data_IF_671706519037
#
_entry.id   IF_671706519037
#
_cell.length_a   1.000
_cell.length_b   1.000
_cell.length_c   1.000
_cell.angle_alpha   90.00
_cell.angle_beta   90.00
_cell.angle_gamma   90.00
#
_symmetry.space_group_name_H-M   'P 1'
#
loop_
_entity.id
_entity.type
_entity.pdbx_description
1 polymer ?
#
# COMPACT_ATOMS: atom_id res chain seq x y z
N UNK A 1 33.48 -6.14 -37.42
CA UNK A 1 31.83 -6.23 -37.85
C UNK A 1 30.77 -6.42 -36.61
N UNK A 2 31.24 -7.66 -36.23
CA UNK A 2 30.34 -7.86 -34.91
C UNK A 2 30.39 -7.21 -33.42
N UNK A 3 31.90 -6.40 -33.64
CA UNK A 3 31.64 -5.70 -32.01
C UNK A 3 30.93 -4.65 -32.22
N UNK A 4 31.22 -3.83 -33.16
CA UNK A 4 29.78 -3.03 -33.54
C UNK A 4 28.24 -2.85 -33.36
N UNK A 5 27.96 -4.17 -33.64
CA UNK A 5 26.74 -4.18 -33.63
C UNK A 5 26.41 -4.55 -31.78
N UNK A 6 27.06 -4.94 -31.46
CA UNK A 6 27.11 -5.51 -29.99
C UNK A 6 27.25 -4.11 -29.09
N UNK A 7 28.19 -3.14 -29.48
CA UNK A 7 27.76 -1.73 -28.91
C UNK A 7 26.71 -1.29 -28.60
N UNK A 8 26.28 -0.88 -30.06
CA UNK A 8 25.25 -0.25 -30.75
C UNK A 8 23.76 -1.08 -29.83
N UNK A 9 23.75 -2.30 -29.85
CA UNK A 9 22.68 -3.19 -29.01
C UNK A 9 22.41 -2.38 -28.14
N UNK A 10 23.84 -2.62 -27.07
CA UNK A 10 23.86 -1.95 -25.26
C UNK A 10 23.49 -0.99 -24.99
N UNK A 11 23.79 0.43 -26.37
CA UNK A 11 23.82 1.66 -26.19
C UNK A 11 22.08 1.72 -26.64
N UNK A 12 21.72 1.04 -27.10
CA UNK A 12 19.93 0.91 -27.67
C UNK A 12 19.38 0.34 -26.02
N UNK A 13 19.49 -1.09 -25.59
CA UNK A 13 19.16 -0.94 -24.40
C UNK A 13 19.05 -0.57 -22.88
N UNK A 14 19.80 0.58 -23.05
CA UNK A 14 20.81 1.13 -21.90
C UNK A 14 19.65 2.20 -21.61
N UNK A 15 19.61 2.82 -23.22
CA UNK A 15 18.73 4.28 -23.23
C UNK A 15 17.19 3.62 -23.44
N UNK A 16 16.54 2.41 -24.06
CA UNK A 16 15.02 1.52 -23.36
C UNK A 16 15.23 1.91 -21.73
N UNK A 17 16.28 1.50 -21.28
CA UNK A 17 15.95 1.43 -19.76
C UNK A 17 16.18 2.62 -19.12
N UNK A 18 16.62 3.86 -19.65
CA UNK A 18 16.44 5.02 -19.09
C UNK A 18 15.17 5.82 -19.25
N UNK A 19 14.77 5.52 -20.54
CA UNK A 19 13.13 5.90 -21.43
C UNK A 19 12.46 5.58 -20.24
N UNK A 20 12.22 4.05 -19.88
CA UNK A 20 11.29 3.34 -19.17
C UNK A 20 11.66 4.28 -17.54
N UNK A 21 12.53 4.27 -17.21
CA UNK A 21 12.65 4.90 -16.00
C UNK A 21 12.35 6.57 -16.01
N UNK A 22 12.33 7.24 -17.27
CA UNK A 22 11.86 8.81 -17.55
C UNK A 22 10.52 8.80 -17.60
N UNK A 23 10.03 7.15 -18.27
CA UNK A 23 8.41 6.98 -17.56
C UNK A 23 7.85 7.06 -16.68
N UNK A 24 8.55 6.39 -15.85
CA UNK A 24 8.19 6.14 -14.42
C UNK A 24 8.45 7.70 -13.62
N UNK A 25 9.27 8.59 -14.08
CA UNK A 25 9.35 9.63 -13.28
C UNK A 25 9.02 10.84 -14.27
N UNK A 26 8.07 10.77 -15.40
CA UNK A 26 7.61 11.75 -16.50
C UNK A 26 6.25 12.01 -16.26
N UNK A 27 5.96 13.43 -15.47
CA UNK A 27 5.68 14.37 -15.53
C UNK A 27 6.88 15.81 -15.63
N UNK A 28 7.01 16.05 -16.76
CA UNK A 28 7.70 17.07 -16.92
C UNK A 28 7.72 18.43 -16.15
N UNK A 29 8.83 19.30 -15.40
CA UNK A 29 8.27 20.70 -15.94
C UNK A 29 7.47 21.73 -14.71
N UNK A 30 6.13 20.88 -14.28
CA UNK A 30 5.36 21.60 -13.22
C UNK A 30 6.24 20.79 -11.79
N UNK A 31 6.15 21.78 -10.85
CA UNK A 31 6.65 21.23 -9.52
C UNK A 31 5.15 19.85 -9.78
N UNK A 32 5.46 18.63 -9.36
CA UNK A 32 4.55 17.68 -9.74
C UNK A 32 3.74 17.87 -8.19
N UNK A 33 2.84 18.10 -8.45
CA UNK A 33 1.31 18.87 -7.00
C UNK A 33 1.68 17.14 -6.27
N UNK A 34 2.04 17.97 -4.94
CA UNK A 34 2.81 17.09 -3.89
C UNK A 34 1.67 15.89 -3.40
N UNK A 35 1.64 14.73 -4.15
CA UNK A 35 0.43 13.41 -3.80
C UNK A 35 0.05 13.32 -2.27
N UNK A 36 -0.84 13.55 -2.53
CA UNK A 36 -2.22 13.47 -1.28
C UNK A 36 -2.24 12.08 -0.38
N UNK A 37 -2.43 11.57 0.63
CA UNK A 37 -3.19 10.32 0.97
C UNK A 37 -4.50 10.48 0.11
N UNK A 38 -4.91 8.75 0.23
CA UNK A 38 -6.05 8.59 -0.76
C UNK A 38 -7.68 8.76 -0.22
N UNK A 39 -8.08 8.85 -1.07
CA UNK A 39 -9.53 9.78 -0.09
C UNK A 39 -10.54 8.95 -0.70
N UNK A 40 -10.30 7.91 -2.09
CA UNK A 40 -11.36 7.13 -2.70
C UNK A 40 -10.33 5.78 -3.15
N UNK A 41 -10.74 5.13 -3.55
CA UNK A 41 -10.67 3.37 -4.63
C UNK A 41 -11.84 3.09 -5.41
N UNK A 42 -11.06 2.83 -6.39
CA UNK A 42 -11.71 1.67 -7.93
C UNK A 42 -10.79 0.07 -7.66
N UNK A 43 -12.19 -0.84 -7.68
CA UNK A 43 -11.83 -2.03 -7.95
C UNK A 43 -11.17 -2.83 -9.54
N UNK A 44 -10.26 -3.13 -9.98
CA UNK A 44 -10.16 -3.92 -11.25
C UNK A 44 -9.88 -4.95 -10.62
N UNK A 45 -10.71 -5.94 -12.00
CA UNK A 45 -11.08 -7.51 -11.65
C UNK A 45 -10.94 -8.22 -13.36
N UNK A 46 -10.31 -7.33 -13.97
CA UNK A 46 -10.38 -7.28 -15.84
C UNK A 46 -9.27 -8.35 -15.61
N UNK A 47 -7.80 -8.08 -14.94
CA UNK A 47 -6.75 -9.29 -14.83
C UNK A 47 -7.30 -10.55 -13.76
N UNK A 48 -6.76 -11.69 -13.83
CA UNK A 48 -6.23 -12.34 -13.24
C UNK A 48 -5.85 -12.41 -11.66
N UNK A 49 -5.08 -11.01 -11.30
CA UNK A 49 -5.16 -10.63 -10.25
C UNK A 49 -6.12 -9.21 -10.05
N UNK A 50 -6.89 -9.46 -8.74
CA UNK A 50 -7.62 -7.71 -8.64
C UNK A 50 -6.38 -7.03 -8.26
N UNK A 51 -7.00 -5.81 -8.27
CA UNK A 51 -6.20 -4.59 -8.70
C UNK A 51 -7.01 -3.11 -7.77
N UNK A 52 -6.36 -2.78 -6.65
CA UNK A 52 -7.29 -1.73 -5.73
C UNK A 52 -6.38 -0.30 -6.60
N UNK A 53 -7.16 0.37 -6.99
CA UNK A 53 -6.55 1.53 -7.38
C UNK A 53 -6.90 3.01 -6.98
N UNK A 54 -5.81 3.46 -6.15
CA UNK A 54 -6.39 4.95 -5.25
C UNK A 54 -6.20 6.06 -6.01
N UNK A 55 -7.07 7.13 -5.79
CA UNK A 55 -7.22 8.56 -6.62
C UNK A 55 -5.83 9.05 -6.06
N UNK A 56 -5.00 8.88 -5.23
CA UNK A 56 -4.11 9.53 -5.14
C UNK A 56 -2.76 8.80 -6.35
N UNK A 57 -3.09 7.90 -7.16
CA UNK A 57 -2.16 7.33 -8.53
C UNK A 57 -1.43 6.19 -7.65
N UNK A 58 -1.24 5.89 -6.72
CA UNK A 58 -1.25 4.40 -6.05
C UNK A 58 -2.26 3.33 -6.96
N UNK A 59 -1.18 2.16 -6.75
CA UNK A 59 -2.21 0.83 -6.89
C UNK A 59 -1.53 -0.21 -6.18
N UNK A 60 -2.53 -1.11 -5.58
CA UNK A 60 -2.39 -2.36 -4.85
C UNK A 60 -2.52 -3.60 -5.21
N UNK A 61 -1.67 -4.18 -5.84
CA UNK A 61 -2.40 -5.36 -6.31
C UNK A 61 -2.79 -6.53 -5.14
N UNK A 62 -3.91 -6.97 -5.51
CA UNK A 62 -4.52 -8.05 -4.52
C UNK A 62 -4.07 -9.30 -4.75
N UNK A 63 -3.37 -10.55 -4.21
CA UNK A 63 -3.46 -11.92 -4.59
C UNK A 63 -4.38 -12.42 -4.78
N UNK A 64 -4.57 -13.47 -5.58
CA UNK A 64 -5.79 -14.08 -5.95
C UNK A 64 -6.28 -15.25 -4.79
N UNK A 65 -5.70 -15.21 -3.62
CA UNK A 65 -6.17 -15.95 -2.50
C UNK A 65 -6.99 -14.86 -1.48
N UNK A 66 -6.93 -13.48 -1.70
CA UNK A 66 -7.59 -12.78 -0.81
C UNK A 66 -8.81 -11.96 -1.39
N UNK A 67 -8.48 -12.10 -2.98
CA UNK A 67 -9.37 -11.80 -3.81
C UNK A 67 -10.46 -11.80 -3.77
N UNK A 68 -11.32 -12.23 -2.90
CA UNK A 68 -12.85 -12.33 -2.50
C UNK A 68 -13.19 -12.08 -1.28
N UNK A 69 -12.15 -11.59 -0.75
CA UNK A 69 -12.35 -10.89 0.63
C UNK A 69 -12.14 -9.51 0.91
N UNK A 70 -11.18 -8.76 0.30
CA UNK A 70 -11.01 -7.45 0.02
C UNK A 70 -11.54 -6.56 -0.75
N UNK A 71 -12.92 -6.38 -1.64
CA UNK A 71 -13.69 -5.90 -1.96
C UNK A 71 -15.33 -6.22 -1.24
N UNK A 72 -15.44 -7.20 -0.87
CA UNK A 72 -16.47 -7.27 0.02
C UNK A 72 -16.79 -7.16 1.22
N UNK A 73 -16.69 -6.02 1.99
CA UNK A 73 -17.20 -5.99 3.51
C UNK A 73 -18.36 -7.17 3.52
N UNK A 74 -18.49 -8.50 4.81
CA UNK A 74 -19.58 -8.59 4.59
C UNK A 74 -20.31 -7.62 5.58
N UNK A 75 -20.45 -6.98 5.78
CA UNK A 75 -20.92 -5.42 6.14
C UNK A 75 -22.15 -5.41 5.10
N UNK A 76 -22.84 -6.25 5.18
CA UNK A 76 -24.61 -6.59 4.57
C UNK A 76 -25.12 -5.09 3.91
N UNK A 77 -24.47 -4.76 2.78
CA UNK A 77 -25.78 -3.76 2.16
C UNK A 77 -25.74 -2.17 2.40
N UNK A 78 -24.95 -2.34 3.53
CA UNK A 78 -24.85 -0.61 3.82
C UNK A 78 -24.05 0.28 2.79
N UNK A 79 -24.78 1.69 2.56
CA UNK A 79 -24.36 2.07 1.26
C UNK A 79 -22.46 2.60 1.80
N UNK A 80 -22.14 2.72 1.27
CA UNK A 80 -20.54 3.42 1.56
C UNK A 80 -20.66 4.84 2.32
N UNK A 81 -20.07 4.66 3.58
CA UNK A 81 -20.81 6.01 4.57
C UNK A 81 -21.42 6.01 5.23
N UNK A 82 -22.55 4.99 5.70
CA UNK A 82 -23.35 4.23 6.92
C UNK A 82 -22.01 4.10 7.80
N UNK A 83 -22.51 5.11 9.18
CA UNK A 83 -21.36 5.14 10.08
C UNK A 83 -20.09 3.91 10.43
N UNK A 84 -19.32 4.65 10.54
CA UNK A 84 -18.05 3.50 11.12
C UNK A 84 -18.36 2.52 11.85
N UNK A 85 -18.22 1.40 10.64
CA UNK A 85 -18.65 -0.34 11.29
C UNK A 85 -17.12 -0.06 12.26
N UNK A 86 -16.60 -0.56 13.24
CA UNK A 86 -15.63 -1.19 13.91
C UNK A 86 -14.88 -1.82 12.55
N UNK A 87 -13.43 -1.32 12.85
CA UNK A 87 -12.68 -1.95 11.75
C UNK A 87 -12.85 -3.35 11.89
N UNK A 88 -12.31 -4.23 11.18
CA UNK A 88 -12.51 -5.61 11.04
C UNK A 88 -11.39 -6.14 9.88
N UNK A 89 -11.05 -7.86 10.51
CA UNK A 89 -10.26 -7.90 9.67
C UNK A 89 -10.26 -8.34 8.07
N UNK A 90 -11.43 -8.44 7.56
CA UNK A 90 -12.27 -8.21 6.46
C UNK A 90 -12.47 -7.15 5.32
N UNK A 91 -11.90 -6.62 6.16
CA UNK A 91 -11.98 -4.78 5.66
C UNK A 91 -11.09 -4.07 5.37
N UNK A 92 -9.13 -4.26 5.35
CA UNK A 92 -8.51 -3.56 5.64
C UNK A 92 -8.24 -2.56 4.16
N UNK A 93 -8.90 -2.75 3.30
CA UNK A 93 -8.91 -1.46 2.10
C UNK A 93 -9.97 -0.35 2.71
N UNK A 94 -11.44 -0.86 3.62
CA UNK A 94 -11.82 0.66 4.42
C UNK A 94 -11.14 0.94 5.57
N UNK A 95 -10.56 0.43 6.08
CA UNK A 95 -9.78 0.44 6.84
C UNK A 95 -8.70 1.63 7.06
N UNK A 96 -7.91 1.52 5.77
CA UNK A 96 -6.86 2.57 4.86
C UNK A 96 -7.48 3.61 4.37
N UNK A 97 -8.75 3.42 3.79
CA UNK A 97 -9.44 4.88 3.30
C UNK A 97 -9.70 5.34 4.96
N UNK A 98 -10.11 5.15 5.75
CA UNK A 98 -11.19 5.10 6.97
C UNK A 98 -9.82 6.05 8.10
N UNK A 99 -8.44 5.42 8.18
CA UNK A 99 -7.23 6.23 8.19
C UNK A 99 -6.95 7.93 7.65
N UNK A 100 -6.66 6.88 6.18
CA UNK A 100 -6.44 8.64 5.70
C UNK A 100 -7.72 9.70 5.34
N UNK A 101 -9.06 9.85 5.66
CA UNK A 101 -9.85 10.61 6.15
C UNK A 101 -9.82 11.14 7.70
N UNK A 102 -9.05 10.40 8.90
CA UNK A 102 -9.19 10.65 9.67
C UNK A 102 -10.39 10.42 10.58
N UNK A 103 -11.04 9.15 10.17
CA UNK A 103 -12.25 8.64 10.42
C UNK A 103 -12.27 7.62 11.84
N UNK A 104 -10.55 7.44 12.07
CA UNK A 104 -9.85 6.41 12.56
C UNK A 104 -9.06 6.63 12.77
N UNK A 105 -8.39 6.45 14.30
CA UNK A 105 -6.45 6.57 14.29
C UNK A 105 -6.24 5.49 14.18
N UNK A 106 -4.31 5.57 14.47
CA UNK A 106 -4.07 3.94 14.71
C UNK A 106 -4.15 3.87 16.23
N UNK A 107 -3.76 4.86 17.20
CA UNK A 107 -4.83 4.15 18.19
C UNK A 107 -5.94 3.55 18.41
N UNK A 108 -6.77 3.89 17.57
CA UNK A 108 -8.45 2.83 17.49
C UNK A 108 -7.67 1.42 17.23
N UNK A 109 -7.08 1.23 16.40
CA UNK A 109 -6.56 0.18 15.82
C UNK A 109 -5.96 -0.86 17.09
N UNK A 110 -4.95 -0.22 17.75
CA UNK A 110 -3.80 -0.36 19.15
C UNK A 110 -5.08 -1.15 19.43
N UNK A 111 -6.19 -1.17 19.85
CA UNK A 111 -7.16 -1.64 20.89
C UNK A 111 -8.07 -2.67 20.34
N UNK A 112 -7.87 -3.26 19.26
CA UNK A 112 -8.51 -4.02 18.25
C UNK A 112 -7.67 -5.55 18.10
N UNK A 113 -8.76 -6.68 18.09
CA UNK A 113 -7.31 -7.89 17.82
C UNK A 113 -8.08 -8.02 16.61
N UNK A 114 -6.72 -8.68 15.65
CA UNK A 114 -7.30 -9.42 14.19
C UNK A 114 -7.24 -8.54 13.11
N UNK A 115 -7.04 -7.14 13.62
CA UNK A 115 -7.00 -6.08 12.30
C UNK A 115 -6.57 -6.56 10.92
N UNK A 116 -4.77 -7.13 11.06
CA UNK A 116 -4.19 -7.38 9.82
C UNK A 116 -4.24 -8.64 9.24
N UNK A 117 -5.13 -9.71 9.98
CA UNK A 117 -4.83 -11.14 9.83
C UNK A 117 -4.05 -11.36 8.16
N UNK A 118 -5.25 -10.96 7.39
CA UNK A 118 -5.32 -11.37 5.79
C UNK A 118 -4.23 -10.53 5.37
N UNK A 119 -3.70 -9.52 5.87
CA UNK A 119 -2.57 -8.18 5.12
C UNK A 119 -1.31 -9.50 5.19
N UNK A 120 -0.61 -9.23 3.61
CA UNK A 120 0.29 -10.27 3.90
C UNK A 120 2.06 -9.43 3.21
N UNK A 121 2.69 -10.26 3.05
CA UNK A 121 3.87 -9.68 2.52
C UNK A 121 3.71 -9.01 0.71
N UNK A 122 2.95 -9.79 0.14
CA UNK A 122 2.69 -9.59 -1.03
C UNK A 122 1.63 -8.15 -1.49
N UNK A 123 1.04 -7.79 -0.37
CA UNK A 123 0.16 -6.29 -0.09
C UNK A 123 2.19 -5.00 -0.28
N UNK A 124 2.41 -4.95 -2.11
CA UNK A 124 3.13 -3.52 -2.09
C UNK A 124 2.60 -2.86 -2.98
N UNK A 125 2.89 -1.87 -2.59
CA UNK A 125 2.32 -0.42 -3.06
C UNK A 125 2.49 -0.21 -4.55
N UNK A 126 2.17 0.06 -5.33
CA UNK A 126 2.86 0.16 -6.57
C UNK A 126 2.95 1.89 -6.95
N UNK A 127 3.86 2.10 -7.32
CA UNK A 127 3.91 4.14 -7.22
C UNK A 127 3.68 4.91 -6.33
N UNK A 128 4.24 4.16 -5.10
CA UNK A 128 4.16 4.97 -3.70
C UNK A 128 4.39 6.43 -3.07
N UNK A 129 3.62 7.35 -2.46
CA UNK A 129 3.78 8.31 -2.33
C UNK A 129 5.31 8.54 -1.04
N UNK A 130 5.43 7.73 -0.48
CA UNK A 130 6.64 7.51 0.20
C UNK A 130 7.46 6.36 0.25
N UNK A 131 8.47 6.54 0.00
CA UNK A 131 9.38 4.92 -0.36
C UNK A 131 9.94 3.91 0.80
N UNK A 132 8.70 3.25 0.87
CA UNK A 132 8.65 2.12 2.34
C UNK A 132 10.51 1.14 2.09
N UNK A 133 10.73 1.33 1.18
CA UNK A 133 12.16 0.44 1.06
C UNK A 133 13.04 0.88 1.97
N UNK A 134 13.42 2.32 2.31
CA UNK A 134 14.35 2.37 3.43
C UNK A 134 14.13 1.95 4.77
N UNK A 135 12.92 1.30 5.11
CA UNK A 135 12.92 0.73 6.39
C UNK A 135 12.78 -0.78 6.46
N UNK A 136 13.43 -1.35 7.32
CA UNK A 136 13.17 -2.76 8.01
C UNK A 136 11.84 -2.57 8.99
N UNK A 137 10.75 -3.17 8.17
CA UNK A 137 9.54 -3.02 9.09
C UNK A 137 9.04 -4.35 9.77
N UNK A 138 10.37 -5.54 9.93
CA UNK A 138 10.16 -6.71 10.76
C UNK A 138 9.47 -6.83 11.51
N UNK A 139 9.46 -5.26 12.79
CA UNK A 139 9.53 -5.14 13.98
C UNK A 139 8.11 -4.59 14.55
N UNK A 140 7.79 -3.92 12.98
CA UNK A 140 6.22 -2.28 12.96
C UNK A 140 5.35 -3.17 13.53
N UNK A 141 4.86 -2.24 13.98
CA UNK A 141 3.41 -3.27 15.11
C UNK A 141 3.05 -1.72 15.53
N UNK A 142 1.63 -1.98 15.28
CA UNK A 142 0.48 -0.77 16.04
C UNK A 142 -0.31 -1.08 17.08
N UNK A 143 -0.22 -2.66 17.58
CA UNK A 143 -1.31 -3.39 18.54
C UNK A 143 0.60 -4.44 19.40
N UNK A 144 0.25 -4.14 20.56
CA UNK A 144 1.37 -4.87 21.25
C UNK A 144 0.79 -5.74 21.66
N UNK A 145 -1.00 -5.59 21.90
CA UNK A 145 -1.75 -6.39 22.40
C UNK A 145 -2.41 -7.57 21.61
N UNK A 146 -1.99 -7.31 20.47
CA UNK A 146 -2.82 -8.01 19.37
C UNK A 146 -2.51 -9.80 19.73
N UNK A 147 -3.76 -10.59 20.18
CA UNK A 147 -3.59 -12.47 20.33
C UNK A 147 -3.48 -13.19 19.30
N UNK A 148 -3.72 -12.40 17.68
CA UNK A 148 -3.88 -13.13 16.78
C UNK A 148 -2.46 -13.25 16.14
N UNK A 149 -1.70 -14.46 16.22
CA UNK A 149 -0.92 -14.63 15.32
C UNK A 149 -0.21 -14.21 14.01
N UNK A 150 -1.44 -14.83 13.39
CA UNK A 150 -1.95 -14.00 11.46
C UNK A 150 -2.23 -12.97 11.91
N UNK A 151 -2.54 -12.15 12.31
CA UNK A 151 -2.58 -10.07 12.26
C UNK A 151 -0.97 -9.81 13.02
N UNK A 152 -0.72 -10.74 14.15
CA UNK A 152 0.75 -10.07 14.57
C UNK A 152 1.93 -9.89 13.71
N UNK A 153 1.54 -11.09 12.49
CA UNK A 153 2.59 -11.63 11.36
C UNK A 153 2.41 -10.20 9.92
N UNK A 154 1.12 -9.96 9.87
CA UNK A 154 0.67 -9.29 9.11
C UNK A 154 0.84 -6.93 9.44
N UNK A 155 0.69 -7.37 10.73
CA UNK A 155 0.77 -5.62 11.12
C UNK A 155 2.05 -5.25 10.16
N UNK A 156 3.12 -5.55 10.40
CA UNK A 156 4.27 -5.18 9.73
C UNK A 156 4.20 -4.54 8.18
N UNK A 157 3.54 -5.73 7.38
CA UNK A 157 3.02 -5.02 6.59
C UNK A 157 1.91 -4.22 5.71
N UNK A 158 0.94 -4.49 6.63
CA UNK A 158 0.14 -3.32 6.80
C UNK A 158 0.47 -1.91 7.21
N UNK A 159 1.03 -1.26 7.83
CA UNK A 159 2.10 0.14 8.10
C UNK A 159 2.74 0.03 7.25
N UNK A 160 3.30 -0.52 6.47
CA UNK A 160 4.17 -0.21 5.20
C UNK A 160 3.41 -0.02 3.93
N UNK A 161 2.28 -0.55 3.99
CA UNK A 161 1.02 -0.19 3.16
C UNK A 161 0.89 1.06 3.62
N UNK A 162 0.52 1.31 4.71
CA UNK A 162 -0.23 3.05 4.92
C UNK A 162 1.01 4.18 4.84
N UNK A 163 2.64 3.75 5.01
CA UNK A 163 3.26 4.49 4.94
C UNK A 163 3.41 4.36 3.61
N UNK A 164 3.35 3.79 2.56
CA UNK A 164 3.56 4.16 0.92
C UNK A 164 2.69 4.87 0.15
N UNK A 165 1.37 4.99 0.80
CA UNK A 165 0.01 5.24 0.61
C UNK A 165 0.23 7.38 1.45
N UNK A 166 1.38 7.18 2.61
CA UNK A 166 1.55 8.64 2.71
C UNK A 166 0.13 9.06 3.73
N UNK A 167 0.07 7.66 4.64
CA UNK A 167 -0.76 8.09 5.45
C UNK A 167 -0.60 8.43 6.74
N UNK A 168 0.83 7.27 6.93
CA UNK A 168 1.99 7.90 8.23
C UNK A 168 3.12 7.45 7.62
N UNK A 169 3.62 8.96 8.23
CA UNK A 169 4.63 9.97 7.87
C UNK A 169 5.94 8.92 8.94
N UNK A 170 7.37 8.84 8.67
CA UNK A 170 8.26 8.83 9.12
C UNK A 170 8.51 8.66 10.83
N UNK A 171 8.04 9.51 11.43
CA UNK A 171 8.22 9.37 12.73
C UNK A 171 7.31 8.68 13.29
N UNK A 172 6.17 8.26 13.09
CA UNK A 172 5.42 7.64 13.19
C UNK A 172 5.66 6.21 13.04
N UNK A 173 6.00 6.21 11.93
CA UNK A 173 6.85 4.49 11.26
C UNK A 173 7.90 4.12 12.36
N UNK A 174 8.76 5.00 12.54
CA UNK A 174 9.77 4.74 13.89
C UNK A 174 9.45 4.66 15.22
N UNK A 175 8.54 5.07 15.58
CA UNK A 175 7.91 5.06 16.53
C UNK A 175 7.17 3.70 17.03
N UNK A 176 6.51 3.21 15.85
CA UNK A 176 5.71 2.08 15.90
C UNK A 176 6.73 1.12 15.44
N UNK A 177 8.12 1.44 15.35
CA UNK A 177 8.84 -0.37 15.46
C UNK A 177 9.55 -0.44 13.93
N UNK A 178 9.24 0.26 13.09
CA UNK A 178 10.31 0.76 11.70
C UNK A 178 11.71 0.96 12.38
N UNK A 179 12.47 0.23 11.18
CA UNK A 179 13.91 0.59 11.61
C UNK A 179 14.54 1.24 10.05
N UNK A 180 15.44 2.35 10.24
CA UNK A 180 16.01 2.97 9.35
C UNK A 180 17.21 1.91 8.67
N UNK A 181 17.22 1.91 7.29
CA UNK A 181 18.04 0.81 6.48
C UNK A 181 19.38 1.70 5.64
#
# INVERSE_FOLDING_TARGET
MYQSILDALKKIALEVYRLKAQQSNGTTGATATPRHRPCAFAVDRQASTCVIHFDNGCTLPIPPTYSRIYPYSPHKGEPYGAAAGSPSEYDPILTILWLSRGLITLSDLSGLNGISRFVGVDWVVQNPVQDPAQFNWSRAMFSNTDTSGPSKRGQPFFLRTLYALGIVNEQTALDLGAVKI
#
